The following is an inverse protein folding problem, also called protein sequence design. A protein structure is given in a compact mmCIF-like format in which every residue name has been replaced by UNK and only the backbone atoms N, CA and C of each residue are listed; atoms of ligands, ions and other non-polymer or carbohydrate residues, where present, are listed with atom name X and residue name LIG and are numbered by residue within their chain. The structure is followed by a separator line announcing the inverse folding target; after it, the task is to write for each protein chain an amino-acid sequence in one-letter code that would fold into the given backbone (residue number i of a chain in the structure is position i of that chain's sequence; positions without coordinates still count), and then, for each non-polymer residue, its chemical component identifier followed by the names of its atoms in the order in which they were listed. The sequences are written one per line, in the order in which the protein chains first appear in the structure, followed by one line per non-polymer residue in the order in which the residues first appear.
data_IF_326175194995
#
_entry.id   IF_326175194995
#
_cell.length_a   1.000
_cell.length_b   1.000
_cell.length_c   1.000
_cell.angle_alpha   90.00
_cell.angle_beta   90.00
_cell.angle_gamma   90.00
#
_symmetry.space_group_name_H-M   'P 1'
#
loop_
_entity.id
_entity.type
_entity.pdbx_description
1 polymer ?
#
# COMPACT_ATOMS: atom_id res chain seq x y z
N UNK A 1 8.94 -0.32 2.47
CA UNK A 1 8.68 0.02 0.76
C UNK A 1 9.41 -0.61 0.17
N UNK A 2 8.89 -1.69 -0.66
CA UNK A 2 9.51 -1.59 -2.05
C UNK A 2 9.56 -0.29 -3.32
N UNK A 3 10.11 -0.46 -4.26
CA UNK A 3 9.99 0.61 -5.07
C UNK A 3 9.04 0.13 -6.13
N UNK A 4 7.88 0.99 -6.38
CA UNK A 4 6.71 1.29 -7.47
C UNK A 4 7.30 0.55 -8.62
N UNK A 5 6.35 0.02 -9.06
CA UNK A 5 6.26 0.04 -10.61
C UNK A 5 6.46 1.19 -11.40
N UNK A 6 6.09 2.41 -11.19
CA UNK A 6 6.07 4.12 -11.56
C UNK A 6 7.22 4.51 -11.30
N UNK A 7 7.91 4.68 -11.61
CA UNK A 7 9.46 5.44 -11.02
C UNK A 7 9.55 7.06 -12.02
N UNK A 8 8.80 7.28 -12.42
CA UNK A 8 8.73 8.74 -13.90
C UNK A 8 8.17 9.56 -13.15
N UNK A 9 8.38 10.35 -11.94
CA UNK A 9 7.65 11.46 -11.51
C UNK A 9 7.08 12.45 -12.56
N UNK A 10 7.03 12.60 -13.38
CA UNK A 10 6.57 13.30 -14.65
C UNK A 10 5.28 13.08 -14.65
N UNK A 11 5.25 11.15 -15.03
CA UNK A 11 4.16 10.37 -15.10
C UNK A 11 3.13 9.88 -14.17
N UNK A 12 1.99 10.55 -13.62
CA UNK A 12 1.49 9.71 -12.96
C UNK A 12 0.63 8.79 -13.47
N UNK A 13 0.92 7.45 -12.61
CA UNK A 13 0.15 6.42 -13.75
C UNK A 13 -1.85 6.59 -12.99
N UNK A 14 -2.08 6.00 -14.15
CA UNK A 14 -4.31 6.01 -14.40
C UNK A 14 -3.79 4.99 -13.61
N UNK A 15 -5.81 4.34 -13.58
CA UNK A 15 -6.07 3.03 -13.19
C UNK A 15 -6.13 2.21 -14.16
N UNK A 16 -5.69 2.13 -15.46
CA UNK A 16 -5.30 1.53 -16.55
C UNK A 16 -4.02 1.28 -16.52
N UNK A 17 -3.07 1.92 -16.29
CA UNK A 17 -1.76 2.13 -15.92
C UNK A 17 -1.43 0.83 -15.12
N UNK A 18 -2.10 1.33 -13.94
CA UNK A 18 -1.75 0.43 -12.70
C UNK A 18 -2.43 -1.55 -12.76
N UNK A 19 -3.64 -1.23 -13.31
CA UNK A 19 -4.51 -2.49 -13.63
C UNK A 19 -3.54 -3.24 -14.77
N UNK A 20 -2.41 -2.84 -15.49
CA UNK A 20 -1.79 -3.21 -16.25
C UNK A 20 -0.27 -4.09 -15.66
N UNK A 21 0.20 -3.04 -14.34
CA UNK A 21 1.12 -3.49 -13.91
C UNK A 21 0.66 -4.65 -12.94
N UNK A 22 -0.09 -4.67 -12.18
CA UNK A 22 -0.44 -5.47 -11.28
C UNK A 22 -1.23 -7.29 -12.12
N UNK A 23 -1.45 -6.81 -13.22
CA UNK A 23 -1.04 -8.49 -13.89
C UNK A 23 -2.96 -9.27 -13.14
N UNK A 24 -2.45 -10.32 -12.85
CA UNK A 24 -3.33 -11.35 -12.16
C UNK A 24 -3.92 -10.79 -10.95
N UNK A 25 -2.87 -9.90 -10.29
CA UNK A 25 -3.42 -9.19 -8.40
C UNK A 25 -4.38 -7.97 -8.93
N UNK A 26 -4.85 -7.90 -9.74
CA UNK A 26 -5.69 -6.63 -10.00
C UNK A 26 -6.79 -6.57 -9.33
N UNK A 27 -7.75 -7.93 -9.26
CA UNK A 27 -8.93 -8.33 -8.24
C UNK A 27 -8.73 -8.25 -6.85
N UNK A 28 -7.53 -8.39 -6.63
CA UNK A 28 -7.24 -9.10 -5.24
C UNK A 28 -6.55 -6.68 -4.35
N UNK A 29 -5.97 -6.29 -5.55
CA UNK A 29 -6.22 -4.78 -5.05
C UNK A 29 -7.02 -4.00 -5.25
N UNK A 30 -8.10 -4.28 -6.05
CA UNK A 30 -9.43 -3.79 -6.07
C UNK A 30 -10.27 -3.67 -4.99
N UNK A 31 -10.61 -5.19 -4.43
CA UNK A 31 -11.14 -5.85 -3.38
C UNK A 31 -10.46 -5.01 -2.15
N UNK A 32 -9.17 -5.16 -2.20
CA UNK A 32 -8.99 -4.43 -0.99
C UNK A 32 -8.90 -3.22 -0.58
N UNK A 33 -8.59 -1.99 -1.73
CA UNK A 33 -8.57 -0.64 -1.85
C UNK A 33 -9.93 -0.56 -1.39
N UNK A 34 -11.16 -0.99 -1.98
CA UNK A 34 -12.58 -0.72 -2.02
C UNK A 34 -12.97 -1.04 -0.81
N UNK A 35 -12.28 -2.43 0.09
CA UNK A 35 -12.79 -2.95 1.87
C UNK A 35 -12.27 -1.38 2.42
N UNK A 36 -10.88 -0.94 2.68
CA UNK A 36 -10.11 0.03 3.09
C UNK A 36 -11.08 1.35 3.00
N UNK A 37 -11.32 1.43 1.67
CA UNK A 37 -12.11 2.40 1.27
C UNK A 37 -13.07 2.57 2.07
N UNK A 38 -13.84 1.57 2.46
CA UNK A 38 -15.63 1.45 2.97
C UNK A 38 -15.13 1.17 4.47
N UNK A 39 -14.32 0.80 4.58
CA UNK A 39 -14.41 0.46 6.39
C UNK A 39 -13.65 1.85 7.64
N UNK A 40 -13.01 2.90 6.88
CA UNK A 40 -12.21 3.53 7.44
C UNK A 40 -12.95 4.98 6.46
N UNK A 41 -13.83 4.99 5.52
CA UNK A 41 -14.32 6.67 5.17
C UNK A 41 -13.58 7.06 4.98
N UNK A 42 -11.93 6.98 3.66
CA UNK A 42 -10.99 7.12 3.48
C UNK A 42 -11.03 7.20 1.75
N UNK A 43 -10.17 8.28 1.17
CA UNK A 43 -9.92 8.27 0.00
C UNK A 43 -8.32 7.90 -0.30
N UNK A 44 -8.14 7.01 -1.23
CA UNK A 44 -6.55 7.43 -2.01
C UNK A 44 -5.84 8.72 -2.40
N UNK A 45 -4.96 8.81 -1.65
CA UNK A 45 -4.28 9.79 -2.24
C UNK A 45 -2.79 9.20 -2.85
N UNK A 46 -2.96 9.86 -4.31
CA UNK A 46 -1.76 9.40 -4.79
C UNK A 46 -0.31 10.13 -4.70
N UNK A 47 0.48 9.93 -4.29
CA UNK A 47 1.91 10.65 -3.79
C UNK A 47 3.53 10.24 -4.89
N UNK A 48 3.70 10.70 -5.03
CA UNK A 48 5.42 10.92 -5.51
C UNK A 48 6.24 10.64 -4.41
N UNK A 49 6.68 9.49 -3.95
CA UNK A 49 8.05 9.12 -2.62
C UNK A 49 9.64 9.03 -3.17
N UNK A 50 9.89 10.13 -4.16
CA UNK A 50 10.54 9.71 -4.97
C UNK A 50 11.59 8.75 -5.77
N UNK A 51 12.67 9.44 -6.60
CA UNK A 51 13.02 8.15 -7.71
C UNK A 51 13.39 6.59 -7.40
N UNK A 52 13.71 6.30 -6.25
CA UNK A 52 13.87 5.11 -5.77
C UNK A 52 12.33 4.33 -5.27
N UNK A 53 11.20 5.39 -4.42
CA UNK A 53 9.89 4.33 -4.62
C UNK A 53 8.90 4.92 -5.32
N UNK A 54 9.23 6.01 -6.44
CA UNK A 54 8.31 5.97 -7.03
C UNK A 54 6.56 7.30 -6.56
N UNK A 55 5.61 6.38 -7.55
CA UNK A 55 4.13 6.82 -7.35
C UNK A 55 3.46 5.23 -6.25
N UNK A 56 2.72 5.93 -5.69
CA UNK A 56 1.84 4.78 -4.28
C UNK A 56 0.91 5.73 -4.67
N UNK A 57 -0.16 4.94 -3.57
CA UNK A 57 -1.36 5.38 -3.18
C UNK A 57 -1.11 5.49 -1.84
N UNK A 58 -1.59 6.58 -1.13
CA UNK A 58 -1.55 6.80 0.46
C UNK A 58 -2.82 6.59 0.68
N UNK A 59 -2.84 6.20 1.99
CA UNK A 59 -4.36 6.57 2.64
C UNK A 59 -4.01 7.06 4.45
N UNK A 60 -4.73 8.02 4.84
CA UNK A 60 -5.22 8.48 5.52
C UNK A 60 -6.05 9.10 6.55
N UNK A 61 -6.05 8.61 7.84
CA UNK A 61 -7.52 8.68 8.85
C UNK A 61 -6.93 9.89 9.66
N UNK A 62 -7.76 10.73 9.70
CA UNK A 62 -7.26 11.97 11.14
C UNK A 62 -6.09 12.86 10.65
N UNK A 63 -5.86 12.87 9.61
CA UNK A 63 -4.61 13.23 9.06
C UNK A 63 -3.58 12.48 9.15
N UNK A 64 -3.16 11.58 9.96
CA UNK A 64 -2.58 10.56 10.27
C UNK A 64 -2.22 9.24 9.16
N UNK A 65 -1.33 8.80 8.72
CA UNK A 65 -1.01 7.74 7.77
C UNK A 65 -1.44 6.39 8.55
N UNK A 66 -2.76 5.82 7.49
CA UNK A 66 -2.98 5.13 7.50
C UNK A 66 -2.12 3.33 7.00
N UNK A 67 -2.20 3.69 5.86
CA UNK A 67 -1.36 2.73 4.74
C UNK A 67 -1.55 3.31 3.60
N UNK A 68 0.12 2.85 2.96
CA UNK A 68 0.46 3.18 1.45
C UNK A 68 -0.11 1.68 0.67
N UNK A 69 -0.48 1.54 -0.19
CA UNK A 69 -0.58 0.60 -1.72
C UNK A 69 0.71 1.25 -2.23
N UNK A 70 1.44 0.38 -2.67
CA UNK A 70 2.87 0.41 -3.76
C UNK A 70 2.40 -0.96 -4.91
N UNK A 71 2.15 -0.13 -6.58
CA UNK A 71 2.01 -1.14 -6.88
C UNK A 71 3.48 -1.63 -7.76
N UNK A 72 3.10 -3.19 -7.90
CA UNK A 72 4.18 -4.11 -8.50
C UNK A 72 4.44 -4.16 -9.83
N UNK A 73 5.29 -5.00 -10.22
CA UNK A 73 5.57 -6.19 -11.14
C UNK A 73 4.51 -7.39 -11.34
N UNK A 74 3.54 -7.13 -11.26
CA UNK A 74 2.13 -8.27 -11.33
C UNK A 74 1.61 -8.43 -9.84
N UNK A 75 2.01 -7.76 -9.05
CA UNK A 75 1.45 -7.84 -7.88
C UNK A 75 1.55 -5.84 -7.45
N UNK A 76 1.80 -6.49 -5.61
CA UNK A 76 1.50 -4.89 -5.02
C UNK A 76 1.90 -5.55 -3.49
N UNK A 77 2.72 -4.11 -2.75
CA UNK A 77 2.94 -4.38 -1.60
C UNK A 77 1.64 -3.41 -0.88
N UNK A 78 1.44 -3.32 0.51
CA UNK A 78 0.64 -2.65 1.09
C UNK A 78 1.46 -2.33 2.52
N UNK A 79 1.92 -1.31 2.61
CA UNK A 79 2.48 -0.33 4.48
C UNK A 79 1.39 -0.80 5.16
N UNK A 80 1.28 -0.97 6.22
CA UNK A 80 0.51 -0.86 7.37
C UNK A 80 0.71 0.27 8.25
N UNK A 81 0.62 1.15 8.59
CA UNK A 81 0.61 1.85 9.66
C UNK A 81 0.02 1.67 11.32
N UNK A 82 1.39 0.77 12.10
CA UNK A 82 0.63 0.34 12.83
C UNK A 82 1.14 1.36 14.88
N UNK A 83 0.08 1.77 15.85
CA UNK A 83 0.63 2.25 16.92
C UNK A 83 1.50 1.15 17.34
N UNK A 84 2.52 1.46 18.70
CA UNK A 84 3.15 0.65 19.80
C UNK A 84 2.37 -0.67 20.29
N UNK A 85 1.40 -0.51 20.48
CA UNK A 85 0.30 -1.61 21.12
C UNK A 85 -0.59 -2.12 20.15
N UNK A 86 -0.53 -1.91 18.85
CA UNK A 86 -0.81 -2.77 17.60
C UNK A 86 0.02 -3.53 17.11
N UNK A 87 1.49 -3.29 17.30
CA UNK A 87 2.05 -3.82 16.40
C UNK A 87 2.64 -5.12 17.85
N UNK A 88 2.48 -5.06 19.28
CA UNK A 88 2.25 -6.29 19.95
C UNK A 88 1.44 -7.12 19.68
N UNK A 89 0.63 -6.43 19.73
CA UNK A 89 -1.06 -7.57 18.96
C UNK A 89 -0.30 -8.16 17.63
N UNK A 90 -0.25 -7.83 16.78
CA UNK A 90 0.29 -8.14 15.22
C UNK A 90 1.43 -9.25 15.47
N UNK A 91 2.64 -9.01 16.23
CA UNK A 91 3.09 -10.29 16.73
C UNK A 91 2.81 -11.26 17.24
N UNK A 92 1.87 -11.32 17.78
CA UNK A 92 0.96 -12.22 18.96
C UNK A 92 -0.07 -13.30 17.95
N UNK A 93 -0.48 -12.84 16.54
CA UNK A 93 -1.36 -13.30 15.94
C UNK A 93 -0.63 -13.79 14.71
N UNK A 94 -1.28 -15.49 14.39
CA UNK A 94 -1.41 -16.22 13.34
C UNK A 94 -1.93 -15.55 12.15
N UNK A 95 -0.60 -15.64 11.36
CA UNK A 95 -1.10 -14.90 9.95
C UNK A 95 -0.73 -16.31 8.72
N UNK A 96 -1.64 -16.33 7.57
CA UNK A 96 -1.68 -17.20 6.58
C UNK A 96 -0.09 -17.44 6.00
N UNK A 97 -0.06 -18.48 5.79
CA UNK A 97 1.90 -18.76 5.36
C UNK A 97 2.10 -17.65 4.02
N UNK A 98 1.13 -16.91 3.44
CA UNK A 98 1.71 -16.17 2.41
C UNK A 98 1.87 -14.51 3.01
N UNK A 99 1.25 -14.14 4.08
CA UNK A 99 1.79 -13.21 4.70
C UNK A 99 3.56 -13.04 5.52
N UNK A 100 3.93 -11.84 4.98
CA UNK A 100 5.17 -11.52 5.85
C UNK A 100 5.24 -10.98 6.23
N UNK A 101 5.27 -10.49 7.30
CA UNK A 101 5.52 -8.75 8.45
C UNK A 101 6.80 -8.36 8.64
N UNK A 102 7.02 -6.89 7.91
CA UNK A 102 8.63 -6.84 8.14
C UNK A 102 8.62 -5.19 8.56
N UNK A 103 9.21 -5.26 10.06
CA UNK A 103 8.99 -3.88 10.76
C UNK A 103 9.98 -2.88 10.13
N UNK A 104 9.78 -1.95 9.98
CA UNK A 104 10.76 -0.81 9.52
C UNK A 104 10.52 0.22 10.74
N UNK A 105 11.44 0.41 11.70
CA UNK A 105 11.02 1.27 12.82
C UNK A 105 11.06 2.75 12.08
N UNK A 106 10.28 3.51 12.79
CA UNK A 106 10.00 5.05 12.43
C UNK A 106 11.39 5.56 12.89
N UNK A 107 12.78 6.10 12.24
CA UNK A 107 13.15 6.79 12.87
C UNK A 107 13.14 8.06 13.20
#
# INVERSE_FOLDING_TARGET
MAASYFLDKEKQPGTHDINKALGRSKELWTDLKQFIERSYTVEGEFKYYGKNNGWVIRYKKGGRALLTFTPLNNGFEIMIVLGKKEVEKANNEKFGANISIVYKGAK
#
